data_IF_299806775189
#
_entry.id   IF_299806775189
#
_cell.length_a   1.000
_cell.length_b   1.000
_cell.length_c   1.000
_cell.angle_alpha   90.00
_cell.angle_beta   90.00
_cell.angle_gamma   90.00
#
_symmetry.space_group_name_H-M   'P 1'
#
loop_
_entity.id
_entity.type
_entity.pdbx_description
1 polymer ?
#
# COMPACT_ATOMS: atom_id res chain seq x y z
N UNK A 1 -27.89 18.06 -4.75
CA UNK A 1 -28.51 16.68 -4.64
C UNK A 1 -27.09 16.06 -5.84
N UNK A 2 -26.56 15.24 -4.98
CA UNK A 2 -25.58 14.67 -5.94
C UNK A 2 -26.30 13.89 -7.28
N UNK A 3 -26.01 14.37 -8.25
CA UNK A 3 -26.35 13.44 -9.74
C UNK A 3 -25.88 11.87 -9.89
N UNK A 4 -26.91 10.95 -9.71
CA UNK A 4 -25.84 9.49 -9.85
C UNK A 4 -25.39 9.52 -11.13
N UNK A 5 -23.97 8.72 -11.55
CA UNK A 5 -23.54 9.13 -13.12
C UNK A 5 -24.71 7.93 -13.96
N UNK A 6 -24.62 8.41 -15.18
CA UNK A 6 -25.23 7.75 -16.45
C UNK A 6 -24.54 7.02 -17.18
N UNK A 7 -24.88 5.21 -17.23
CA UNK A 7 -24.13 4.28 -17.64
C UNK A 7 -23.85 4.94 -19.59
N UNK A 8 -22.58 5.15 -19.81
CA UNK A 8 -21.95 5.47 -20.92
C UNK A 8 -22.14 4.41 -21.96
N UNK A 9 -22.89 2.80 -21.87
CA UNK A 9 -23.13 2.07 -23.22
C UNK A 9 -24.46 2.41 -23.48
N UNK A 10 -25.65 2.17 -22.18
CA UNK A 10 -27.02 2.09 -22.22
C UNK A 10 -27.69 3.56 -21.79
N UNK A 11 -26.81 4.33 -21.51
CA UNK A 11 -27.70 5.74 -21.09
C UNK A 11 -28.73 5.61 -19.57
N UNK A 12 -28.77 4.47 -19.13
CA UNK A 12 -29.21 3.78 -17.87
C UNK A 12 -28.76 4.66 -16.07
N UNK A 13 -29.11 5.02 -15.27
CA UNK A 13 -28.77 5.32 -14.26
C UNK A 13 -28.06 4.28 -13.53
N UNK A 14 -26.82 4.41 -12.96
CA UNK A 14 -25.92 3.52 -12.11
C UNK A 14 -26.23 3.65 -10.88
N UNK A 15 -26.14 2.75 -10.39
CA UNK A 15 -26.30 2.80 -8.52
C UNK A 15 -24.76 2.17 -8.05
N UNK A 16 -24.59 2.94 -6.60
CA UNK A 16 -23.53 2.85 -6.14
C UNK A 16 -23.64 1.25 -5.75
N UNK A 17 -22.35 0.61 -5.97
CA UNK A 17 -22.81 -0.67 -5.01
C UNK A 17 -21.22 -1.43 -4.95
N UNK A 18 -21.08 -2.95 -5.25
CA UNK A 18 -19.71 -3.36 -5.01
C UNK A 18 -19.84 -4.79 -5.68
N UNK A 19 -19.01 -4.53 -6.89
CA UNK A 19 -19.50 -6.17 -7.08
C UNK A 19 -17.89 -7.04 -7.22
N UNK A 20 -17.83 -8.35 -7.14
CA UNK A 20 -16.40 -9.17 -7.30
C UNK A 20 -15.09 -8.92 -7.88
N UNK A 21 -14.33 -8.45 -8.32
CA UNK A 21 -13.38 -8.58 -8.98
C UNK A 21 -11.91 -9.12 -8.86
N UNK A 22 -11.28 -9.98 -9.71
CA UNK A 22 -10.58 -10.58 -9.90
C UNK A 22 -9.19 -10.00 -10.28
N UNK A 23 -8.34 -9.82 -9.61
CA UNK A 23 -6.68 -9.79 -10.38
C UNK A 23 -6.01 -10.68 -10.58
N UNK A 24 -4.76 -11.10 -11.71
CA UNK A 24 -4.38 -11.80 -11.76
C UNK A 24 -2.81 -11.08 -11.95
N UNK A 25 -1.67 -11.56 -11.52
CA UNK A 25 -0.80 -10.67 -11.94
C UNK A 25 0.77 -12.15 -11.29
N UNK A 26 1.44 -12.41 -12.29
CA UNK A 26 2.52 -13.35 -12.54
C UNK A 26 1.76 -14.74 -11.65
N UNK A 27 0.59 -15.14 -12.51
CA UNK A 27 0.07 -16.34 -12.27
C UNK A 27 -0.92 -16.48 -10.91
N UNK A 28 -0.91 -15.50 -10.01
CA UNK A 28 -1.45 -15.19 -8.74
C UNK A 28 -2.52 -14.84 -8.96
N UNK A 29 -3.33 -15.25 -8.46
CA UNK A 29 -5.37 -14.24 -8.74
C UNK A 29 -5.41 -14.04 -6.89
N UNK A 30 -5.86 -12.75 -6.96
CA UNK A 30 -7.01 -12.74 -5.74
C UNK A 30 -8.35 -11.86 -6.23
N UNK A 31 -9.91 -12.43 -5.71
CA UNK A 31 -10.83 -11.58 -5.70
C UNK A 31 -11.14 -11.02 -4.59
N UNK A 32 -11.47 -9.90 -4.62
CA UNK A 32 -11.85 -8.76 -3.66
C UNK A 32 -13.30 -7.77 -4.83
N UNK A 33 -13.72 -7.41 -2.94
CA UNK A 33 -14.83 -6.42 -3.29
C UNK A 33 -14.56 -5.02 -4.18
N UNK A 34 -15.22 -5.07 -5.03
CA UNK A 34 -14.49 -3.52 -5.99
C UNK A 34 -15.92 -2.70 -5.57
N UNK A 35 -15.36 -1.72 -5.53
CA UNK A 35 -16.74 -0.60 -5.04
C UNK A 35 -17.04 -0.15 -6.11
N UNK A 36 -18.22 0.73 -6.91
CA UNK A 36 -18.05 1.60 -7.77
C UNK A 36 -19.07 1.87 -8.16
N UNK A 37 -19.90 2.61 -8.92
CA UNK A 37 -20.90 2.72 -9.94
C UNK A 37 -21.66 1.50 -10.70
N UNK A 38 -22.45 1.06 -10.63
CA UNK A 38 -23.00 0.05 -11.64
C UNK A 38 -23.84 0.03 -12.17
N UNK A 39 -24.34 -0.54 -13.67
CA UNK A 39 -25.40 -0.45 -14.47
C UNK A 39 -26.41 -1.94 -13.92
N UNK A 40 -27.37 -2.20 -14.14
CA UNK A 40 -27.85 -3.17 -13.94
C UNK A 40 -28.69 -3.54 -15.06
N UNK A 41 -29.21 -2.66 -16.41
CA UNK A 41 -28.86 -3.13 -17.65
C UNK A 41 -27.41 -3.75 -18.28
N UNK A 42 -26.33 -3.80 -18.10
CA UNK A 42 -25.24 -3.68 -18.82
C UNK A 42 -24.04 -4.37 -17.54
N UNK A 43 -23.16 -5.16 -17.54
CA UNK A 43 -21.85 -5.44 -17.01
C UNK A 43 -20.80 -3.67 -16.83
N UNK A 44 -21.06 -2.61 -17.07
CA UNK A 44 -20.32 -1.82 -17.06
C UNK A 44 -20.34 -1.18 -15.68
N UNK A 45 -19.23 -0.85 -15.54
CA UNK A 45 -18.69 -0.35 -13.98
C UNK A 45 -17.61 0.59 -13.96
N UNK A 46 -18.24 2.09 -13.57
CA UNK A 46 -17.27 3.14 -13.37
C UNK A 46 -16.83 3.41 -11.57
N UNK A 47 -15.41 2.97 -11.74
CA UNK A 47 -14.70 3.26 -10.28
C UNK A 47 -14.07 4.88 -10.27
N UNK A 48 -14.44 5.50 -9.45
CA UNK A 48 -13.86 6.83 -8.89
C UNK A 48 -11.75 6.15 -8.78
N UNK A 49 -11.24 7.59 -8.34
CA UNK A 49 -10.04 7.27 -7.72
C UNK A 49 -9.60 6.96 -6.37
N UNK A 50 -11.16 7.19 -5.18
CA UNK A 50 -11.06 6.69 -4.38
C UNK A 50 -11.41 4.98 -4.18
N UNK A 51 -12.18 4.33 -5.63
CA UNK A 51 -12.31 3.05 -5.44
C UNK A 51 -11.33 2.40 -6.03
N UNK A 52 -10.86 3.20 -6.72
CA UNK A 52 -9.67 2.65 -7.32
C UNK A 52 -7.98 2.15 -6.48
N UNK A 53 -8.02 2.79 -5.51
CA UNK A 53 -7.12 2.71 -4.59
C UNK A 53 -7.46 0.92 -3.65
N UNK A 54 -8.57 0.55 -3.76
CA UNK A 54 -8.52 -0.94 -3.49
C UNK A 54 -8.14 -1.84 -4.41
N UNK A 55 -8.13 -1.51 -5.46
CA UNK A 55 -7.41 -2.01 -6.90
C UNK A 55 -6.14 -2.18 -6.50
N UNK A 56 -5.58 -0.87 -6.78
CA UNK A 56 -4.21 -0.49 -5.83
C UNK A 56 -3.19 -1.63 -5.21
N UNK A 57 -3.84 -1.31 -4.05
CA UNK A 57 -4.02 -2.27 -3.17
C UNK A 57 -3.66 -3.74 -3.21
N UNK A 58 -4.72 -4.60 -3.88
CA UNK A 58 -4.46 -5.37 -4.07
C UNK A 58 -3.86 -5.94 -5.01
N UNK A 59 -3.46 -4.99 -6.11
CA UNK A 59 -2.61 -5.43 -7.37
C UNK A 59 -0.98 -5.26 -6.31
N UNK A 60 -0.88 -4.68 -5.25
CA UNK A 60 0.68 -4.31 -4.67
C UNK A 60 0.88 -5.22 -3.86
N UNK A 61 -0.29 -5.88 -2.93
CA UNK A 61 -0.22 -7.21 -2.51
C UNK A 61 0.22 -8.39 -2.92
N UNK A 62 -0.78 -8.81 -3.98
CA UNK A 62 -0.32 -9.75 -5.20
C UNK A 62 1.49 -9.51 -5.80
N UNK A 63 1.77 -8.02 -5.73
CA UNK A 63 3.37 -7.98 -6.38
C UNK A 63 4.08 -8.45 -5.31
N UNK A 64 3.95 -7.99 -4.23
CA UNK A 64 4.56 -8.41 -2.75
C UNK A 64 4.43 -10.00 -2.43
N UNK A 65 3.55 -10.85 -2.57
CA UNK A 65 3.50 -12.21 -2.91
C UNK A 65 4.40 -12.87 -4.34
N UNK A 66 4.55 -12.18 -4.98
CA UNK A 66 4.75 -13.19 -6.12
C UNK A 66 6.11 -12.63 -6.29
N UNK A 67 6.59 -11.80 -5.49
CA UNK A 67 8.44 -11.39 -5.42
C UNK A 67 8.78 -11.37 -4.49
N UNK A 68 8.41 -12.59 -3.05
CA UNK A 68 8.71 -12.32 -2.22
C UNK A 68 8.93 -11.35 -1.39
N UNK A 69 8.62 -10.18 -1.11
CA UNK A 69 8.43 -8.91 -0.54
C UNK A 69 7.62 -9.11 0.71
N UNK A 70 7.59 -8.04 1.36
CA UNK A 70 7.35 -8.12 2.96
C UNK A 70 5.39 -7.57 2.65
N UNK A 71 4.31 -7.93 3.01
CA UNK A 71 3.38 -7.54 2.88
C UNK A 71 3.07 -6.28 4.28
N UNK A 72 2.33 -5.49 3.48
CA UNK A 72 2.05 -4.35 4.16
C UNK A 72 1.86 -4.16 5.77
N UNK A 73 1.16 -5.45 6.16
CA UNK A 73 0.41 -5.61 7.29
C UNK A 73 2.28 -6.43 7.99
N UNK A 74 3.40 -7.10 7.61
CA UNK A 74 4.16 -7.31 7.86
C UNK A 74 4.92 -6.13 8.32
N UNK A 75 5.03 -4.79 7.37
CA UNK A 75 5.94 -3.89 7.27
C UNK A 75 5.37 -3.24 8.79
N UNK A 76 3.98 -2.97 9.21
CA UNK A 76 3.67 -2.55 10.47
C UNK A 76 4.21 -3.25 11.48
N UNK A 77 4.05 -4.71 11.57
CA UNK A 77 3.94 -5.82 12.79
C UNK A 77 6.04 -5.61 12.98
N UNK A 78 6.74 -5.64 12.13
CA UNK A 78 7.95 -5.29 12.16
C UNK A 78 8.73 -3.55 12.88
N UNK A 79 7.96 -2.54 12.17
CA UNK A 79 8.09 -1.46 12.77
C UNK A 79 7.66 -1.27 14.36
N UNK A 80 6.29 -1.88 14.43
CA UNK A 80 6.13 -1.79 15.85
C UNK A 80 6.85 -2.31 17.08
N UNK A 81 7.39 -3.77 16.88
CA UNK A 81 8.31 -4.50 17.03
C UNK A 81 9.78 -3.73 17.63
N UNK A 82 10.25 -2.46 16.76
CA UNK A 82 11.28 -1.86 16.89
C UNK A 82 10.86 -0.54 17.90
N UNK A 83 9.58 -0.78 18.34
CA UNK A 83 9.16 0.47 18.77
C UNK A 83 9.03 2.01 18.23
N UNK A 84 9.07 1.99 16.47
CA UNK A 84 8.77 2.82 15.86
C UNK A 84 7.57 3.74 15.47
N UNK A 85 7.48 4.89 15.84
CA UNK A 85 6.31 5.49 14.84
C UNK A 85 6.71 5.37 13.81
N UNK A 86 5.43 5.62 12.58
CA UNK A 86 5.65 5.63 11.14
C UNK A 86 6.48 6.55 10.89
N UNK A 87 6.80 8.07 11.30
CA UNK A 87 7.36 9.19 11.17
C UNK A 87 9.04 9.28 10.95
N UNK A 88 8.89 8.35 12.41
CA UNK A 88 10.69 8.06 12.85
C UNK A 88 11.12 7.04 11.57
N UNK A 89 10.21 5.98 11.63
CA UNK A 89 10.56 4.78 11.19
C UNK A 89 11.09 4.98 9.50
N UNK A 90 10.08 6.42 8.73
CA UNK A 90 10.51 6.45 7.19
C UNK A 90 11.69 7.66 7.34
N UNK A 91 11.98 8.19 8.59
CA UNK A 91 13.08 9.25 8.57
C UNK A 91 14.29 8.11 9.11
N UNK A 92 14.65 7.06 9.18
CA UNK A 92 15.67 6.36 9.71
C UNK A 92 15.42 5.25 9.09
N UNK A 93 14.81 4.82 8.75
CA UNK A 93 15.01 3.21 7.88
C UNK A 93 15.34 3.87 6.58
N UNK A 94 14.73 4.73 6.20
CA UNK A 94 14.29 5.15 4.64
C UNK A 94 13.05 5.85 4.77
N UNK A 95 12.83 6.27 2.99
CA UNK A 95 11.89 6.68 1.72
C UNK A 95 10.67 7.88 2.20
N UNK A 96 11.24 8.54 3.44
CA UNK A 96 11.21 10.10 4.22
C UNK A 96 9.59 9.80 5.15
N UNK A 97 9.28 11.11 5.70
CA UNK A 97 8.36 10.82 6.95
C UNK A 97 7.42 10.29 7.02
N UNK A 98 6.58 10.32 5.12
CA UNK A 98 5.39 9.63 4.93
C UNK A 98 5.07 8.55 4.33
N UNK A 99 6.47 8.12 4.12
CA UNK A 99 6.85 6.23 3.40
C UNK A 99 5.67 5.19 4.38
N UNK A 100 5.87 5.22 5.48
CA UNK A 100 5.29 3.95 6.13
C UNK A 100 4.17 4.49 6.22
N UNK A 101 3.59 5.54 6.12
CA UNK A 101 1.98 5.35 5.94
C UNK A 101 1.36 4.85 4.48
N UNK A 102 2.25 5.09 3.85
CA UNK A 102 2.06 4.29 2.12
C UNK A 102 2.07 2.94 2.25
N UNK A 103 3.22 2.55 3.13
CA UNK A 103 3.77 1.09 2.65
C UNK A 103 2.66 0.30 3.70
N UNK A 104 2.32 0.63 4.69
CA UNK A 104 1.22 0.03 5.94
C UNK A 104 -0.20 0.38 5.50
N UNK A 105 -0.44 0.87 4.61
CA UNK A 105 -1.76 0.71 4.07
C UNK A 105 -1.84 -0.11 2.60
N UNK A 106 -0.74 -0.23 1.79
CA UNK A 106 -0.55 -0.64 0.91
C UNK A 106 -0.50 0.18 -0.38
N UNK A 107 -0.66 1.24 -0.46
CA UNK A 107 -0.75 2.43 -1.41
C UNK A 107 0.50 2.46 -2.11
N UNK A 108 1.66 1.80 -0.85
CA UNK A 108 3.03 1.59 -2.08
C UNK A 108 3.96 0.54 -1.78
N UNK A 109 4.53 0.36 -2.72
CA UNK A 109 5.41 -1.26 -2.22
C UNK A 109 6.80 -0.17 -2.15
N UNK A 110 7.87 -0.30 -0.89
CA UNK A 110 8.69 0.03 -0.62
C UNK A 110 10.26 -0.46 -1.28
N UNK A 111 10.76 0.07 -1.46
CA UNK A 111 12.14 -0.59 -2.30
C UNK A 111 12.67 -1.65 -2.23
N UNK A 112 13.69 -2.12 -2.82
CA UNK A 112 14.30 -3.72 -2.29
C UNK A 112 14.91 -3.57 -0.72
N UNK A 113 16.32 -1.91 -0.98
CA UNK A 113 16.50 -1.69 0.16
C UNK A 113 16.08 -1.82 1.11
N UNK A 114 14.62 -0.92 1.45
CA UNK A 114 13.71 -0.54 2.55
C UNK A 114 13.46 -1.98 3.01
N UNK A 115 13.12 -3.02 1.93
CA UNK A 115 12.76 -4.04 2.62
C UNK A 115 13.96 -5.30 3.31
N UNK A 116 14.79 -5.12 2.84
CA UNK A 116 16.20 -5.57 3.08
C UNK A 116 16.50 -5.09 4.35
N UNK A 117 16.79 -4.17 4.63
CA UNK A 117 16.33 -3.29 5.82
C UNK A 117 15.68 -3.92 7.06
N UNK A 118 14.36 -3.65 6.46
CA UNK A 118 13.57 -4.61 7.38
C UNK A 118 13.46 -5.61 8.10
N UNK A 119 13.63 -6.75 6.83
CA UNK A 119 14.16 -7.93 7.70
C UNK A 119 14.95 -8.40 7.89
N UNK A 120 16.20 -7.70 7.95
CA UNK A 120 17.16 -7.66 8.40
C UNK A 120 17.09 -6.73 10.28
N UNK A 121 16.39 -5.83 10.60
CA UNK A 121 15.89 -5.07 11.99
C UNK A 121 14.86 -5.98 12.07
N UNK A 122 13.87 -6.86 11.87
CA UNK A 122 13.08 -7.37 12.64
C UNK A 122 14.08 -8.78 13.32
N UNK A 123 14.75 -9.44 12.32
CA UNK A 123 15.95 -10.83 13.05
C UNK A 123 17.26 -10.04 14.53
N UNK A 124 17.57 -8.48 13.78
CA UNK A 124 18.27 -8.04 14.77
C UNK A 124 18.04 -6.48 15.13
N UNK A 125 16.94 -5.99 15.61
CA UNK A 125 16.65 -5.47 16.52
C UNK A 125 17.63 -4.34 17.43
N UNK A 126 18.72 -4.76 17.81
CA UNK A 126 19.74 -4.32 17.62
C UNK A 126 20.92 -3.42 17.16
N UNK A 127 20.32 -3.65 15.73
CA UNK A 127 21.16 -2.68 14.21
C UNK A 127 20.15 -1.30 14.65
N UNK A 128 19.34 -1.33 14.93
CA UNK A 128 18.18 0.06 14.98
C UNK A 128 19.62 1.16 15.63
N UNK A 129 20.32 0.99 16.43
CA UNK A 129 21.53 1.96 17.07
C UNK A 129 22.33 2.23 16.30
N UNK A 130 22.68 1.40 15.32
CA UNK A 130 23.51 2.18 14.36
C UNK A 130 22.91 2.65 13.07
N UNK A 131 21.83 2.59 12.72
CA UNK A 131 21.01 3.43 12.01
C UNK A 131 20.65 4.78 12.63
N UNK A 132 20.75 4.92 14.07
CA UNK A 132 20.96 6.15 15.18
C UNK A 132 21.87 6.85 14.78
N UNK A 133 23.05 6.40 14.97
CA UNK A 133 24.27 6.85 15.15
C UNK A 133 24.76 7.50 13.93
N UNK A 134 24.30 7.03 12.77
CA UNK A 134 24.81 7.78 11.36
C UNK A 134 23.93 8.63 11.28
N UNK A 135 22.64 8.39 11.62
CA UNK A 135 21.91 10.15 11.61
C UNK A 135 22.86 11.43 12.60
N UNK A 136 22.92 11.22 13.49
CA UNK A 136 23.90 11.77 14.08
C UNK A 136 24.99 12.93 13.82
N UNK A 137 25.34 11.65 13.07
CA UNK A 137 26.78 12.06 12.06
C UNK A 137 26.12 13.20 11.33
N UNK A 138 25.13 12.97 10.18
CA UNK A 138 24.45 14.07 9.48
C UNK A 138 24.31 14.78 10.06
N UNK A 139 24.28 15.10 11.43
CA UNK A 139 22.91 16.54 11.69
C UNK A 139 24.39 17.13 12.74
N UNK A 140 25.20 16.54 12.31
CA UNK A 140 26.83 17.24 13.36
C UNK A 140 27.55 17.67 11.94
N UNK A 141 27.59 16.87 11.14
CA UNK A 141 27.86 17.44 9.75
C UNK A 141 27.63 18.47 8.74
N UNK A 142 26.38 18.91 9.41
CA UNK A 142 25.24 20.00 8.72
C UNK A 142 25.26 21.46 9.39
N UNK A 143 26.13 21.52 10.64
CA UNK A 143 26.08 22.64 11.49
C UNK A 143 27.65 23.27 11.56
#
# INVERSE_FOLDING_TARGET
MAVNPICPNTGAEMHRGVRPLTLTYKGQSITFDMPGWYCDDCEEGIHTGKDMKISDRMLNLLKARSEGLLEAKEIRRIRKKLGLSQEVAGKLIGGGRRAFQKYESGDLLPSRAIISALVLLDRYPAGLGELRKRQHLKTDEAA
#
